data_IF_880064826508
#
_entry.id   IF_880064826508
#
_cell.length_a   1.000
_cell.length_b   1.000
_cell.length_c   1.000
_cell.angle_alpha   90.00
_cell.angle_beta   90.00
_cell.angle_gamma   90.00
#
_symmetry.space_group_name_H-M   'P 1'
#
loop_
_entity.id
_entity.type
_entity.pdbx_description
1 polymer ?
#
# COMPACT_ATOMS: atom_id res chain seq x y z
N UNK A 1 20.04 -10.89 19.93
CA UNK A 1 18.66 -11.31 20.93
C UNK A 1 18.50 -9.91 21.02
N UNK A 2 17.70 -9.24 20.35
CA UNK A 2 17.60 -7.49 20.63
C UNK A 2 16.36 -7.82 21.60
N UNK A 3 16.31 -7.68 22.86
CA UNK A 3 15.43 -7.32 23.73
C UNK A 3 14.71 -5.74 23.47
N UNK A 4 13.86 -5.45 22.95
CA UNK A 4 12.61 -4.65 22.61
C UNK A 4 12.29 -4.57 24.12
N UNK A 5 12.31 -3.05 24.31
CA UNK A 5 11.95 -3.32 25.78
C UNK A 5 10.97 -2.19 25.42
N UNK A 6 9.42 -3.10 25.60
CA UNK A 6 8.13 -2.45 25.44
C UNK A 6 7.88 -1.62 26.72
N UNK A 7 8.40 -0.67 27.07
CA UNK A 7 7.84 0.67 28.17
C UNK A 7 7.77 1.56 28.20
N UNK A 8 7.21 2.40 27.34
CA UNK A 8 6.47 3.23 27.65
C UNK A 8 6.09 4.34 26.36
N UNK A 9 4.70 3.31 25.91
CA UNK A 9 3.96 3.70 24.76
C UNK A 9 2.84 4.52 25.29
N UNK A 10 2.58 5.92 24.72
CA UNK A 10 1.52 6.79 25.45
C UNK A 10 0.13 5.74 24.67
N UNK A 11 -0.83 6.58 25.35
CA UNK A 11 -2.60 6.04 25.07
C UNK A 11 -2.94 6.40 23.37
N UNK A 12 -1.97 6.84 22.62
CA UNK A 12 -1.79 6.56 20.95
C UNK A 12 -1.59 5.97 20.81
N UNK A 13 -0.60 5.39 21.03
CA UNK A 13 0.68 4.26 20.31
C UNK A 13 -0.14 3.17 20.70
N UNK A 14 -0.58 3.29 22.40
CA UNK A 14 -1.22 1.46 22.48
C UNK A 14 -2.51 1.77 21.66
N UNK A 15 -3.59 2.34 21.13
CA UNK A 15 -4.46 2.34 20.55
C UNK A 15 -4.00 1.89 18.90
N UNK A 16 -3.20 2.77 18.80
CA UNK A 16 -2.92 2.18 17.01
C UNK A 16 -2.23 0.68 16.97
N UNK A 17 -1.59 0.43 18.30
CA UNK A 17 -0.73 -0.72 18.56
C UNK A 17 -2.18 -1.82 18.34
N UNK A 18 -2.88 -1.73 19.40
CA UNK A 18 -4.37 -2.35 19.71
C UNK A 18 -4.79 -2.77 18.58
N UNK A 19 -5.03 -1.99 17.28
CA UNK A 19 -5.42 -1.68 16.09
C UNK A 19 -4.85 -2.93 14.93
N UNK A 20 -3.43 -2.60 15.30
CA UNK A 20 -2.65 -3.62 14.65
C UNK A 20 -2.35 -4.72 15.24
N UNK A 21 -2.74 -5.76 15.49
CA UNK A 21 -2.59 -7.18 15.53
C UNK A 21 -1.46 -7.76 15.15
N UNK A 22 -1.00 -8.33 16.29
CA UNK A 22 0.36 -8.80 16.31
C UNK A 22 1.03 -9.57 15.15
N UNK A 23 0.37 -10.13 14.33
CA UNK A 23 0.41 -10.64 12.93
C UNK A 23 0.74 -9.45 12.27
N UNK A 24 0.15 -8.35 11.79
CA UNK A 24 0.74 -7.14 11.17
C UNK A 24 1.68 -6.15 11.44
N UNK A 25 2.25 -6.68 12.70
CA UNK A 25 3.54 -6.06 13.06
C UNK A 25 4.61 -6.90 12.55
N UNK A 26 4.44 -8.40 12.87
CA UNK A 26 4.91 -9.37 12.10
C UNK A 26 5.38 -9.66 11.07
N UNK A 27 4.30 -9.09 10.14
CA UNK A 27 4.32 -9.14 8.11
C UNK A 27 5.32 -7.56 8.24
N UNK A 28 4.54 -6.83 9.20
CA UNK A 28 5.65 -5.42 8.75
C UNK A 28 7.09 -5.88 8.63
N UNK A 29 7.66 -6.45 9.75
CA UNK A 29 8.61 -6.15 10.03
C UNK A 29 9.70 -7.08 8.97
N UNK A 30 8.80 -8.33 8.37
CA UNK A 30 9.55 -9.00 7.53
C UNK A 30 9.29 -8.31 6.06
N UNK A 31 8.63 -7.14 5.86
CA UNK A 31 8.33 -7.03 4.60
C UNK A 31 9.75 -5.15 4.95
N UNK A 32 9.80 -4.91 5.71
CA UNK A 32 10.51 -3.98 5.98
C UNK A 32 12.03 -4.31 5.84
N UNK A 33 11.69 -5.74 6.47
CA UNK A 33 13.68 -6.37 6.30
C UNK A 33 13.82 -7.06 4.79
N UNK A 34 13.03 -7.54 4.18
CA UNK A 34 13.00 -7.97 2.64
C UNK A 34 13.36 -6.42 1.87
N UNK A 35 12.61 -5.40 1.70
CA UNK A 35 12.62 -4.53 1.30
C UNK A 35 14.67 -3.47 1.35
N UNK A 36 14.37 -3.71 2.75
CA UNK A 36 15.35 -2.83 3.31
C UNK A 36 16.96 -3.17 3.18
N UNK A 37 17.56 -4.47 2.34
CA UNK A 37 18.07 -5.57 2.25
C UNK A 37 18.32 -5.16 0.15
N UNK A 38 17.29 -4.66 -0.48
CA UNK A 38 17.27 -4.40 -1.69
C UNK A 38 17.89 -3.32 -2.11
N UNK A 39 17.98 -3.19 -3.47
CA UNK A 39 18.32 -2.13 -4.41
C UNK A 39 17.56 -1.26 -4.12
N UNK A 40 17.54 -0.13 -4.10
CA UNK A 40 16.36 0.75 -4.57
C UNK A 40 15.72 0.66 -5.85
N UNK A 41 16.44 0.34 -6.77
CA UNK A 41 15.57 -0.21 -7.83
C UNK A 41 14.96 -1.23 -7.78
N UNK A 42 15.17 -2.17 -7.48
CA UNK A 42 14.51 -3.47 -6.98
C UNK A 42 13.50 -3.27 -6.17
N UNK A 43 13.98 -2.42 -4.71
CA UNK A 43 12.69 -2.59 -3.82
C UNK A 43 11.22 -1.73 -4.35
N UNK A 44 11.48 -0.58 -5.19
CA UNK A 44 10.59 -0.06 -5.82
C UNK A 44 10.10 -0.81 -6.69
N UNK A 45 10.44 -1.48 -7.79
CA UNK A 45 9.80 -2.48 -8.50
C UNK A 45 8.75 -3.65 -8.18
N UNK A 46 9.92 -4.21 -7.45
CA UNK A 46 9.17 -4.93 -6.34
C UNK A 46 7.89 -4.86 -5.54
N UNK A 47 8.53 -3.30 -4.88
CA UNK A 47 7.00 -2.99 -4.00
C UNK A 47 5.77 -2.46 -4.72
N UNK A 48 5.61 -1.99 -6.01
CA UNK A 48 4.75 -1.75 -6.49
C UNK A 48 4.39 -2.56 -7.31
N UNK A 49 4.77 -3.88 -7.66
CA UNK A 49 4.57 -5.07 -7.44
C UNK A 49 3.54 -5.54 -6.92
N UNK A 50 3.72 -6.11 -5.58
CA UNK A 50 3.06 -6.46 -4.86
C UNK A 50 1.94 -4.79 -4.73
N UNK A 51 2.02 -3.96 -4.18
CA UNK A 51 0.90 -3.20 -4.24
C UNK A 51 -0.26 -3.31 -5.60
N UNK A 52 0.17 -3.42 -7.04
CA UNK A 52 -0.79 -3.89 -7.66
C UNK A 52 -1.52 -4.80 -7.75
N UNK A 53 -0.39 -6.30 -7.20
CA UNK A 53 -1.46 -7.41 -6.86
C UNK A 53 -2.08 -7.04 -5.53
N UNK A 54 -2.12 -6.42 -4.65
CA UNK A 54 -2.81 -6.02 -3.28
C UNK A 54 -4.14 -5.68 -3.62
N UNK A 55 -3.90 -4.81 -4.62
CA UNK A 55 -5.35 -3.43 -5.73
C UNK A 55 -5.97 -4.60 -6.25
N UNK A 56 -5.27 -5.95 -7.26
CA UNK A 56 -5.95 -6.63 -7.55
C UNK A 56 -7.27 -7.72 -6.43
N UNK A 57 -6.28 -7.69 -5.34
CA UNK A 57 -6.69 -9.22 -4.48
C UNK A 57 -7.81 -8.24 -3.61
N UNK A 58 -8.29 -6.64 -3.16
CA UNK A 58 -8.83 -6.12 -3.19
C UNK A 58 -10.37 -6.29 -3.82
N UNK A 59 -9.91 -6.35 -5.09
CA UNK A 59 -10.72 -6.02 -6.20
C UNK A 59 -11.46 -6.93 -6.31
N UNK A 60 -10.89 -8.31 -6.36
CA UNK A 60 -11.40 -9.48 -6.74
C UNK A 60 -11.68 -9.92 -5.36
N UNK A 61 -12.08 -9.90 -4.08
CA UNK A 61 -13.19 -10.02 -3.19
C UNK A 61 -14.02 -9.34 -3.03
N UNK A 62 -14.25 -8.04 -3.72
CA UNK A 62 -15.59 -7.17 -3.77
C UNK A 62 -16.47 -7.51 -5.15
N UNK A 63 -15.65 -8.08 -5.90
CA UNK A 63 -16.51 -8.22 -7.38
C UNK A 63 -17.17 -9.81 -6.98
N UNK A 64 -18.29 -10.14 -7.87
CA UNK A 64 -18.67 -11.36 -8.27
C UNK A 64 -17.78 -11.94 -8.89
N UNK A 65 -17.46 -13.32 -7.98
CA UNK A 65 -16.12 -14.39 -9.02
C UNK A 65 -16.63 -14.53 -10.87
N UNK A 66 -15.70 -14.31 -11.84
CA UNK A 66 -16.00 -14.50 -12.62
C UNK A 66 -16.13 -16.11 -12.88
N UNK A 67 -17.20 -17.04 -13.80
CA UNK A 67 -17.19 -18.45 -13.69
C UNK A 67 -16.33 -18.74 -14.36
N UNK A 68 -15.75 -17.94 -15.91
CA UNK A 68 -15.56 -18.01 -17.15
C UNK A 68 -14.18 -18.26 -16.71
N UNK A 69 -13.22 -19.08 -17.53
CA UNK A 69 -11.84 -19.21 -17.39
C UNK A 69 -10.47 -18.09 -17.85
N UNK A 70 -11.43 -17.10 -18.66
CA UNK A 70 -11.02 -16.32 -19.06
C UNK A 70 -11.78 -14.70 -18.32
N UNK A 71 -10.67 -13.80 -17.12
CA UNK A 71 -11.21 -13.18 -16.97
C UNK A 71 -11.34 -11.82 -17.96
N UNK A 72 -12.59 -10.89 -17.99
CA UNK A 72 -13.11 -9.87 -18.79
C UNK A 72 -12.13 -8.64 -18.30
N UNK A 73 -12.19 -8.40 -17.13
CA UNK A 73 -11.63 -7.22 -16.21
C UNK A 73 -10.68 -7.18 -15.60
N UNK A 74 -9.72 -7.87 -15.63
CA UNK A 74 -8.33 -8.61 -14.39
C UNK A 74 -7.52 -8.69 -16.27
N UNK A 75 -8.15 -10.02 -17.27
CA UNK A 75 -6.84 -10.30 -18.16
C UNK A 75 -6.21 -9.10 -18.90
N UNK A 76 -5.13 -9.25 -19.73
CA UNK A 76 -3.94 -8.72 -19.91
C UNK A 76 -5.19 -7.70 -21.23
N UNK A 77 -4.88 -6.58 -21.57
CA UNK A 77 -5.84 -5.52 -22.70
C UNK A 77 -7.61 -5.56 -21.89
N UNK A 78 -7.97 -6.02 -20.63
CA UNK A 78 -8.85 -5.98 -19.84
C UNK A 78 -8.88 -4.28 -19.73
N UNK A 79 -10.30 -3.83 -18.65
CA UNK A 79 -10.61 -2.52 -18.38
C UNK A 79 -9.64 -2.64 -16.64
N UNK A 80 -9.16 -3.79 -16.11
CA UNK A 80 -8.59 -3.40 -14.38
C UNK A 80 -7.35 -4.56 -14.95
N UNK A 81 -6.52 -4.35 -15.78
CA UNK A 81 -5.55 -4.73 -16.39
C UNK A 81 -4.18 -3.74 -15.80
N UNK A 82 -4.41 -2.73 -15.50
CA UNK A 82 -3.54 -1.68 -15.14
C UNK A 82 -3.78 -1.26 -13.83
N UNK A 83 -2.16 -1.10 -13.10
CA UNK A 83 -2.49 -0.51 -11.91
C UNK A 83 -2.81 0.75 -11.38
N UNK A 84 -3.07 1.57 -12.59
CA UNK A 84 -3.74 2.25 -12.86
C UNK A 84 -5.45 2.98 -13.06
N UNK A 85 -5.95 1.72 -13.45
CA UNK A 85 -7.05 1.48 -13.71
C UNK A 85 -7.91 0.95 -12.06
N UNK A 86 -7.19 -0.16 -11.29
CA UNK A 86 -7.00 -0.72 -10.27
C UNK A 86 -7.21 0.41 -9.37
N UNK A 87 -6.43 1.00 -9.22
CA UNK A 87 -6.27 2.62 -8.50
C UNK A 87 -7.58 3.16 -8.34
N UNK A 88 -7.75 3.55 -9.85
CA UNK A 88 -9.39 4.39 -9.75
C UNK A 88 -10.29 3.82 -9.59
N UNK A 89 -10.39 2.20 -9.80
CA UNK A 89 -12.20 1.87 -9.58
C UNK A 89 -11.80 1.56 -7.62
N UNK A 90 -10.53 1.55 -7.10
CA UNK A 90 -11.15 1.06 -5.36
C UNK A 90 -11.31 2.79 -4.88
N UNK A 91 -10.40 3.65 -5.24
CA UNK A 91 -11.25 5.07 -4.75
C UNK A 91 -12.75 5.42 -5.32
N UNK A 92 -13.17 4.66 -6.72
CA UNK A 92 -14.72 5.18 -7.04
C UNK A 92 -15.61 4.31 -6.26
N UNK A 93 -15.00 3.37 -5.66
CA UNK A 93 -15.71 2.81 -4.75
C UNK A 93 -15.42 2.92 -3.07
N UNK A 94 -14.76 4.01 -2.84
CA UNK A 94 -14.56 4.66 -1.56
C UNK A 94 -13.52 4.12 -0.74
N UNK A 95 -12.93 3.16 -1.27
CA UNK A 95 -11.54 1.88 -0.59
C UNK A 95 -10.68 2.46 -0.33
N UNK A 96 -10.14 3.58 -1.16
CA UNK A 96 -9.01 4.42 -0.52
C UNK A 96 -9.56 5.56 -1.25
N UNK A 97 -8.59 6.28 -0.25
CA UNK A 97 -8.61 7.93 -0.34
C UNK A 97 -7.90 8.47 -1.31
N UNK A 98 -8.13 9.84 -1.81
CA UNK A 98 -7.88 11.04 -2.65
C UNK A 98 -5.83 11.18 -2.13
N UNK A 99 -5.61 10.89 -1.02
CA UNK A 99 -4.22 11.12 -0.62
C UNK A 99 -3.81 9.52 -0.80
N UNK A 100 -4.04 8.80 -0.55
CA UNK A 100 -3.73 7.01 -1.17
C UNK A 100 -3.40 7.05 -2.72
N UNK A 101 -4.82 7.30 -3.30
CA UNK A 101 -4.31 7.72 -4.65
C UNK A 101 -3.60 7.92 -5.37
N UNK A 102 -3.13 9.55 -4.80
CA UNK A 102 -2.25 10.56 -5.23
C UNK A 102 -1.05 9.72 -5.21
N UNK A 103 -0.23 9.24 -4.08
CA UNK A 103 0.72 8.42 -3.70
C UNK A 103 0.99 7.60 -4.34
N UNK A 104 0.13 6.39 -4.49
CA UNK A 104 0.01 4.84 -5.18
C UNK A 104 0.70 5.38 -6.88
N UNK A 105 -0.19 6.48 -7.45
CA UNK A 105 0.13 6.94 -8.79
C UNK A 105 1.46 8.08 -8.81
N UNK A 106 1.74 8.48 -7.63
CA UNK A 106 3.65 9.14 -7.32
C UNK A 106 4.28 7.89 -7.51
N UNK A 107 4.09 6.96 -6.86
CA UNK A 107 5.10 5.48 -6.46
C UNK A 107 5.31 4.98 -8.00
N UNK A 108 4.06 4.83 -8.46
CA UNK A 108 3.66 4.32 -10.13
C UNK A 108 5.01 4.93 -10.89
N UNK A 109 5.21 6.76 -10.70
CA UNK A 109 5.97 7.13 -11.79
C UNK A 109 7.69 6.95 -10.66
N UNK A 110 7.40 6.71 -9.73
CA UNK A 110 8.67 6.69 -9.64
C UNK A 110 9.42 5.53 -10.30
N UNK A 111 8.94 4.09 -9.98
CA UNK A 111 9.24 3.06 -10.71
C UNK A 111 9.31 3.50 -12.12
N UNK A 112 8.26 4.06 -12.74
CA UNK A 112 8.93 4.53 -14.15
C UNK A 112 10.11 5.01 -14.72
N UNK A 113 10.55 5.81 -13.85
CA UNK A 113 12.09 6.81 -13.66
C UNK A 113 13.03 5.50 -13.55
N UNK A 114 12.58 5.15 -12.10
CA UNK A 114 14.04 4.19 -12.05
C UNK A 114 14.10 2.72 -12.85
N UNK A 115 13.27 2.22 -13.28
CA UNK A 115 12.99 1.45 -14.84
C UNK A 115 13.96 1.87 -15.85
N UNK A 116 13.81 2.89 -16.57
CA UNK A 116 14.55 3.86 -17.37
C UNK A 116 16.03 3.91 -16.68
N UNK A 117 16.25 4.08 -15.38
CA UNK A 117 17.77 4.58 -15.02
C UNK A 117 18.50 3.19 -14.99
N UNK A 118 20.01 3.28 -15.18
CA UNK A 118 20.82 2.43 -15.13
C UNK A 118 20.86 1.50 -13.92
N UNK A 119 21.05 0.15 -13.72
CA UNK A 119 20.61 -0.97 -12.84
C UNK A 119 21.44 -0.34 -11.06
N UNK A 120 22.26 0.56 -10.93
CA UNK A 120 22.42 1.28 -9.53
C UNK A 120 21.71 2.59 -9.55
N UNK A 121 20.21 3.12 -9.92
CA UNK A 121 19.64 4.14 -9.99
C UNK A 121 19.15 4.37 -8.28
N UNK A 122 19.31 5.37 -8.00
CA UNK A 122 19.13 5.51 -6.64
C UNK A 122 18.03 6.37 -5.94
N UNK A 123 16.67 5.99 -4.96
CA UNK A 123 15.93 7.25 -4.48
C UNK A 123 16.39 8.53 -3.86
N UNK A 124 17.52 8.36 -4.03
CA UNK A 124 18.64 10.24 -3.41
C UNK A 124 18.98 11.03 -4.59
N UNK A 125 18.99 10.71 -6.10
CA UNK A 125 19.68 10.90 -6.94
C UNK A 125 19.02 10.47 -8.42
N UNK A 126 19.06 11.52 -9.24
CA UNK A 126 18.30 11.47 -10.49
C UNK A 126 16.97 11.62 -10.77
N UNK A 127 16.18 11.42 -11.82
CA UNK A 127 15.01 11.53 -12.02
C UNK A 127 13.96 11.46 -10.86
N UNK A 128 13.88 10.09 -10.08
CA UNK A 128 12.85 9.89 -9.44
C UNK A 128 13.33 10.95 -7.89
N UNK A 129 14.67 11.27 -7.53
CA UNK A 129 14.67 11.96 -6.34
C UNK A 129 13.49 12.62 -6.00
N UNK A 130 13.76 14.02 -7.51
CA UNK A 130 11.89 15.16 -7.21
C UNK A 130 11.09 14.17 -6.94
N UNK A 131 10.53 12.97 -7.36
CA UNK A 131 8.57 12.73 -6.48
C UNK A 131 9.33 11.79 -5.59
N UNK A 132 10.31 11.31 -5.09
CA UNK A 132 11.00 10.77 -3.78
C UNK A 132 9.81 12.02 -3.09
N UNK A 133 11.19 13.14 -3.08
CA UNK A 133 10.54 14.34 -2.17
C UNK A 133 9.49 14.88 -1.98
N UNK A 134 8.54 15.15 -3.47
CA UNK A 134 6.92 15.33 -3.52
C UNK A 134 6.29 14.33 -2.91
N UNK A 135 6.61 13.20 -2.80
CA UNK A 135 5.84 12.20 -2.07
C UNK A 135 6.29 12.07 -0.46
N UNK A 136 7.03 12.18 -0.25
CA UNK A 136 7.39 12.97 1.59
C UNK A 136 7.06 13.85 1.65
N UNK A 137 6.78 14.73 0.74
CA UNK A 137 6.24 15.58 1.31
C UNK A 137 5.11 15.88 1.42
N UNK A 138 4.12 15.26 0.59
CA UNK A 138 2.82 15.15 1.04
C UNK A 138 2.38 14.37 2.03
N UNK A 139 3.40 13.86 2.49
CA UNK A 139 2.73 12.75 3.74
C UNK A 139 3.40 13.57 5.08
N UNK A 140 3.71 14.40 4.98
CA UNK A 140 4.51 14.75 6.41
C UNK A 140 3.32 15.36 7.61
N UNK A 141 2.02 15.50 7.11
CA UNK A 141 0.88 15.55 8.23
C UNK A 141 0.06 14.41 8.48
N UNK A 142 0.33 13.11 7.38
CA UNK A 142 -0.86 11.99 7.55
C UNK A 142 -0.56 11.55 9.19
N UNK A 143 -1.24 11.53 9.47
CA UNK A 143 -1.43 11.29 11.38
C UNK A 143 -1.36 9.38 11.35
N UNK A 144 -1.66 8.21 10.28
CA UNK A 144 -1.45 7.45 10.35
C UNK A 144 -0.19 6.90 10.44
N UNK A 145 0.57 7.70 9.03
CA UNK A 145 2.02 7.41 8.92
C UNK A 145 3.03 7.88 9.93
N UNK A 146 2.58 9.19 10.49
CA UNK A 146 3.22 9.85 12.26
C UNK A 146 3.30 8.21 13.16
N UNK A 147 2.06 7.73 13.46
CA UNK A 147 2.09 6.62 14.08
C UNK A 147 2.68 5.41 13.93
N UNK A 148 2.28 5.48 12.60
CA UNK A 148 3.10 4.07 11.96
C UNK A 148 4.89 4.19 12.21
N UNK A 149 5.47 5.23 11.70
CA UNK A 149 7.06 5.16 12.01
C UNK A 149 7.25 5.41 13.00
N UNK A 150 6.36 6.31 14.55
CA UNK A 150 6.90 5.91 15.75
C UNK A 150 6.95 4.40 16.29
N UNK A 151 6.23 4.08 15.91
CA UNK A 151 5.67 2.18 16.33
C UNK A 151 7.30 1.60 16.04
N UNK A 152 7.72 1.80 14.90
CA UNK A 152 8.60 1.18 14.25
C UNK A 152 10.03 1.38 14.26
N UNK A 153 10.30 2.70 15.75
CA UNK A 153 11.35 3.31 15.60
C UNK A 153 12.32 3.83 14.76
N UNK A 154 12.12 3.67 13.17
CA UNK A 154 12.88 3.77 12.46
C UNK A 154 12.93 5.47 12.21
N UNK A 155 13.73 6.15 12.94
CA UNK A 155 14.38 7.10 12.59
C UNK A 155 15.85 7.41 11.49
N UNK A 156 15.27 8.04 10.56
CA UNK A 156 16.35 8.10 9.22
C UNK A 156 15.96 9.45 8.43
N UNK A 157 16.53 10.12 8.32
CA UNK A 157 15.99 11.03 7.30
C UNK A 157 16.57 10.88 5.61
N UNK A 158 17.27 9.84 5.66
CA UNK A 158 17.39 9.28 4.33
C UNK A 158 16.53 9.64 3.72
N UNK A 159 16.32 9.66 2.32
CA UNK A 159 15.06 9.86 1.28
C UNK A 159 14.85 8.36 1.34
N UNK A 160 15.42 7.55 0.66
CA UNK A 160 15.28 6.00 0.31
C UNK A 160 15.38 5.06 1.68
N UNK A 161 15.36 5.24 2.50
CA UNK A 161 14.99 4.79 3.63
C UNK A 161 13.69 5.10 3.92
N UNK A 162 13.39 6.47 4.30
CA UNK A 162 11.82 7.08 4.08
C UNK A 162 10.65 6.23 3.23
N UNK A 163 11.56 6.51 1.77
CA UNK A 163 10.57 5.96 0.82
C UNK A 163 10.58 4.37 1.24
N UNK A 164 11.12 3.89 1.94
CA UNK A 164 11.20 2.03 1.92
C UNK A 164 10.17 2.11 3.20
N UNK A 165 9.74 2.90 3.86
CA UNK A 165 8.89 2.93 5.07
C UNK A 165 7.66 3.48 4.09
N UNK A 166 7.65 4.36 3.45
CA UNK A 166 6.10 5.10 2.67
C UNK A 166 5.38 3.21 2.04
N UNK A 167 6.36 2.77 1.20
CA UNK A 167 6.18 1.64 0.75
C UNK A 167 5.39 0.23 1.67
N UNK A 168 6.64 0.11 2.81
CA UNK A 168 5.87 -0.65 3.53
C UNK A 168 4.64 -0.26 3.98
N UNK A 169 4.45 0.89 4.95
CA UNK A 169 2.92 1.28 5.24
C UNK A 169 1.65 1.65 4.55
N UNK A 170 1.91 1.87 2.95
CA UNK A 170 1.00 1.34 1.86
C UNK A 170 0.98 -0.04 1.73
N UNK A 171 1.81 -0.97 1.72
CA UNK A 171 1.47 -2.28 1.54
C UNK A 171 0.66 -3.06 2.83
N UNK A 172 1.34 -2.60 3.92
CA UNK A 172 0.55 -3.14 5.28
C UNK A 172 -0.97 -2.26 5.08
N UNK A 173 -1.25 -1.33 4.71
CA UNK A 173 -2.46 -0.46 4.57
C UNK A 173 -3.54 -1.05 3.96
N UNK A 174 -2.58 -1.13 2.55
CA UNK A 174 -3.51 -2.29 1.55
C UNK A 174 -3.75 -3.67 2.40
N UNK A 175 -3.01 -4.54 2.67
CA UNK A 175 -2.92 -5.75 3.31
C UNK A 175 -4.29 -5.99 4.23
N UNK A 176 -4.20 -4.51 5.18
CA UNK A 176 -5.44 -4.47 6.39
C UNK A 176 -7.05 -4.35 5.41
N UNK A 177 -6.73 -3.24 4.44
CA UNK A 177 -8.22 -3.32 3.68
C UNK A 177 -8.42 -4.33 2.90
N UNK A 178 -7.87 -5.56 2.36
CA UNK A 178 -7.72 -6.68 1.96
C UNK A 178 -8.40 -7.73 2.68
N UNK A 179 -7.80 -8.04 3.99
CA UNK A 179 -8.69 -8.73 5.38
C UNK A 179 -9.94 -8.42 5.88
N UNK A 180 -9.83 -7.02 5.95
CA UNK A 180 -11.47 -6.31 6.54
C UNK A 180 -12.18 -6.17 5.42
N UNK A 181 -11.91 -5.75 4.03
CA UNK A 181 -13.35 -5.79 3.36
C UNK A 181 -14.35 -6.69 2.96
N UNK A 182 -15.48 -6.38 2.85
CA UNK A 182 -16.35 -7.47 2.83
C UNK A 182 -16.72 -7.36 1.45
N UNK A 183 -17.38 -8.61 0.70
CA UNK A 183 -18.17 -8.22 -0.55
C UNK A 183 -19.04 -7.50 -0.60
N UNK A 184 -19.36 -7.15 -2.16
CA UNK A 184 -20.07 -6.25 -2.57
C UNK A 184 -21.71 -6.95 -3.12
N UNK A 185 -22.47 -8.22 -2.20
CA UNK A 185 -23.20 -8.75 -2.68
C UNK A 185 -24.89 -7.79 -2.30
N UNK A 186 -25.35 -7.70 -3.85
CA UNK A 186 -26.73 -7.84 -4.25
C UNK A 186 -27.65 -8.18 -2.89
N UNK A 187 -28.11 -7.79 -2.39
CA UNK A 187 -29.42 -7.92 -1.33
C UNK A 187 -30.48 -7.77 -2.32
N UNK A 188 -31.79 -9.19 -2.60
CA UNK A 188 -32.63 -8.92 -3.12
C UNK A 188 -33.63 -7.67 -2.15
N UNK A 189 -34.00 -6.52 -3.07
CA UNK A 189 -34.59 -5.80 -2.63
C UNK A 189 -35.86 -6.68 -1.71
N UNK A 190 -36.44 -6.83 -0.83
CA UNK A 190 -37.89 -7.19 -0.18
C UNK A 190 -39.09 -6.39 -0.18
N UNK A 191 -39.50 -6.86 -1.01
CA UNK A 191 -40.90 -5.37 -1.46
C UNK A 191 -41.96 -6.51 -0.85
N UNK A 192 -42.43 -5.62 0.56
CA UNK A 192 -43.53 -6.16 1.04
C UNK A 192 -44.88 -5.49 0.52
N UNK A 193 -44.99 -6.41 -0.95
CA UNK A 193 -46.79 -6.26 -1.25
C UNK A 193 -47.38 -6.93 0.09
N UNK A 194 -47.84 -5.86 0.33
CA UNK A 194 -49.13 -6.54 1.30
C UNK A 194 -50.45 -5.88 0.27
N UNK A 195 -50.86 -6.88 -0.11
CA UNK A 195 -52.06 -6.43 -0.82
C UNK A 195 -53.40 -6.89 -0.07
#
# INVERSE_FOLDING_TARGET
>A
MIETNISSLNEREEKFAYRMSERILDEFKEFYVEYSKESDKAAVIMGIEKLDNLLFQILNKILIPNPSQKDDLFDTDMPLSTFSSKINLCYRLGIVDNLTTKSLNLMKKIKSDMINEKANASLTAGAAADRVRELLSNLNYNQELIEFVQVFEVDSDDPGVRYRLLLVFFITKLTIIRDTISPLYYKEPKFNLSY
#
